data_IF_421205497382
#
_entry.id   IF_421205497382
#
_cell.length_a   1.000
_cell.length_b   1.000
_cell.length_c   1.000
_cell.angle_alpha   90.00
_cell.angle_beta   90.00
_cell.angle_gamma   90.00
#
_symmetry.space_group_name_H-M   'P 1'
#
loop_
_entity.id
_entity.type
_entity.pdbx_description
1 polymer ?
#
# COMPACT_ATOMS: atom_id res chain seq x y z
N UNK A 1 -16.59 -2.59 1.66
CA UNK A 1 -17.34 -2.59 -0.08
C UNK A 1 -17.14 -0.85 -0.52
N UNK A 2 -17.47 0.17 -0.03
CA UNK A 2 -17.08 1.74 0.10
C UNK A 2 -15.90 2.04 -0.75
N UNK A 3 -14.76 1.12 0.08
CA UNK A 3 -13.35 1.64 0.00
C UNK A 3 -13.03 1.07 -1.61
N UNK A 4 -13.82 -0.02 -2.28
CA UNK A 4 -13.75 -1.05 -3.30
C UNK A 4 -13.94 -0.13 -4.43
N UNK A 5 -15.30 0.80 -4.11
CA UNK A 5 -16.31 1.21 -5.16
C UNK A 5 -15.11 2.25 -5.46
N UNK A 6 -14.65 2.96 -4.51
CA UNK A 6 -13.79 4.67 -4.29
C UNK A 6 -12.39 4.18 -5.35
N UNK A 7 -12.27 2.87 -4.88
CA UNK A 7 -10.95 2.51 -5.62
C UNK A 7 -11.51 2.59 -6.58
N UNK A 8 -12.29 1.82 -7.58
CA UNK A 8 -12.87 1.27 -8.61
C UNK A 8 -13.28 2.83 -9.39
N UNK A 9 -13.40 3.37 -9.09
CA UNK A 9 -13.81 5.04 -9.44
C UNK A 9 -12.76 5.53 -9.78
N UNK A 10 -11.67 5.89 -8.79
CA UNK A 10 -10.65 6.49 -8.92
C UNK A 10 -9.64 5.84 -9.87
N UNK A 11 -9.48 4.68 -10.05
CA UNK A 11 -8.62 3.81 -11.01
C UNK A 11 -8.84 4.07 -12.35
N UNK A 12 -10.49 4.43 -12.94
CA UNK A 12 -11.50 4.26 -14.12
C UNK A 12 -11.19 6.10 -14.09
N UNK A 13 -11.08 6.72 -13.37
CA UNK A 13 -11.18 8.37 -13.75
C UNK A 13 -10.01 8.61 -14.14
N UNK A 14 -10.08 10.21 -14.90
CA UNK A 14 -8.40 10.89 -15.16
C UNK A 14 -7.55 10.94 -14.28
N UNK A 15 -7.53 10.67 -13.11
CA UNK A 15 -6.65 11.04 -12.19
C UNK A 15 -6.05 9.56 -12.09
N UNK A 16 -6.43 8.37 -12.92
CA UNK A 16 -5.89 7.01 -12.62
C UNK A 16 -4.30 7.10 -12.82
N UNK A 17 -3.63 8.02 -13.58
CA UNK A 17 -2.01 8.02 -13.24
C UNK A 17 -2.05 8.45 -12.06
N UNK A 18 -2.51 9.51 -11.68
CA UNK A 18 -2.26 9.76 -10.14
C UNK A 18 -2.07 8.62 -8.91
N UNK A 19 -3.22 7.81 -9.24
CA UNK A 19 -3.67 6.92 -8.39
C UNK A 19 -2.21 5.87 -8.38
N UNK A 20 -2.10 5.21 -9.75
CA UNK A 20 -0.80 4.86 -10.04
C UNK A 20 0.53 4.68 -9.55
N UNK A 21 0.60 6.32 -9.77
CA UNK A 21 1.87 6.75 -9.52
C UNK A 21 2.05 7.10 -8.14
N UNK A 22 0.97 7.23 -7.29
CA UNK A 22 0.94 6.82 -5.83
C UNK A 22 1.40 6.08 -4.72
N UNK A 23 0.44 4.92 -5.63
CA UNK A 23 1.18 3.41 -5.18
C UNK A 23 2.28 2.61 -5.57
N UNK A 24 2.63 3.25 -6.84
CA UNK A 24 4.33 2.61 -7.59
C UNK A 24 5.26 3.75 -6.81
N UNK A 25 5.16 4.78 -6.19
CA UNK A 25 5.85 5.59 -5.57
C UNK A 25 7.10 4.50 -4.52
N UNK A 26 8.38 4.54 -5.10
CA UNK A 26 9.44 3.68 -4.20
C UNK A 26 9.39 4.50 -2.47
N UNK A 27 9.34 3.59 -1.80
CA UNK A 27 9.29 3.96 0.05
C UNK A 27 10.20 3.76 0.29
N UNK A 28 11.19 4.04 0.36
CA UNK A 28 12.81 3.49 0.89
C UNK A 28 12.61 3.88 2.65
N UNK A 29 13.30 3.13 3.55
CA UNK A 29 12.99 2.61 4.98
C UNK A 29 14.59 2.22 5.10
N UNK A 30 15.59 2.81 5.60
CA UNK A 30 16.62 2.13 6.13
C UNK A 30 17.42 2.97 7.24
N UNK A 31 18.59 2.02 7.57
CA UNK A 31 19.58 2.83 8.62
C UNK A 31 21.02 2.60 8.37
N UNK A 32 21.69 3.51 7.27
CA UNK A 32 23.79 3.16 7.05
C UNK A 32 23.11 2.20 5.99
N UNK A 33 24.02 0.91 5.34
CA UNK A 33 24.12 0.12 4.23
C UNK A 33 22.53 -0.54 4.16
N UNK A 34 21.65 -0.90 5.59
CA UNK A 34 20.63 -1.62 5.24
C UNK A 34 19.58 -0.57 5.17
N UNK A 35 19.06 -0.53 3.64
CA UNK A 35 17.97 -0.19 3.14
C UNK A 35 16.71 -0.92 2.37
N UNK A 36 15.99 -0.96 2.68
CA UNK A 36 15.04 -1.65 1.96
C UNK A 36 13.81 -0.63 0.91
N UNK A 37 13.94 -0.60 0.31
CA UNK A 37 13.46 -0.20 -0.92
C UNK A 37 12.14 -1.11 -1.71
N UNK A 38 10.96 -0.14 -1.42
CA UNK A 38 9.58 -1.45 -1.73
C UNK A 38 8.96 -0.23 -2.49
N UNK A 39 7.70 -0.63 -3.49
CA UNK A 39 7.08 0.49 -4.04
C UNK A 39 5.83 0.39 -2.55
N UNK A 40 5.17 1.62 -2.30
CA UNK A 40 4.54 2.15 -1.54
C UNK A 40 2.97 1.00 -1.21
N UNK A 41 2.57 0.64 -2.39
CA UNK A 41 1.81 -0.66 -2.01
C UNK A 41 1.99 -2.17 -1.30
N UNK A 42 3.56 -1.94 -1.69
CA UNK A 42 3.77 -3.42 -1.20
C UNK A 42 4.10 -2.63 0.45
N UNK A 43 4.43 -1.88 0.97
CA UNK A 43 4.69 -1.36 2.59
C UNK A 43 3.27 -1.24 3.01
N UNK A 44 2.03 -1.02 2.55
CA UNK A 44 0.92 -0.65 3.11
C UNK A 44 -0.04 -2.28 3.29
N UNK A 45 0.24 -3.01 2.04
CA UNK A 45 0.01 -4.72 1.94
C UNK A 45 1.03 -5.63 3.28
N UNK A 46 1.98 -5.14 3.51
CA UNK A 46 2.70 -5.83 4.51
C UNK A 46 2.37 -5.30 5.79
N UNK A 47 1.94 -4.17 6.07
CA UNK A 47 1.88 -3.65 7.16
C UNK A 47 0.18 -4.11 7.66
N UNK A 48 -0.81 -3.90 6.66
CA UNK A 48 -1.88 -4.47 6.96
C UNK A 48 -2.28 -5.73 7.26
N UNK A 49 -1.78 -6.32 6.51
CA UNK A 49 -1.65 -7.86 6.60
C UNK A 49 -1.09 -8.22 8.41
N UNK A 50 -0.02 -7.86 8.35
CA UNK A 50 0.59 -7.80 9.63
C UNK A 50 -0.46 -7.69 10.87
N UNK A 51 -1.31 -6.45 10.73
CA UNK A 51 -2.40 -6.19 11.88
C UNK A 51 -3.23 -6.98 11.38
N UNK A 52 -3.36 -7.52 10.44
CA UNK A 52 -4.78 -8.52 10.25
C UNK A 52 -4.44 -9.89 11.03
N UNK A 53 -3.15 -10.32 10.73
CA UNK A 53 -2.81 -11.31 11.45
C UNK A 53 -2.68 -11.21 12.75
N UNK A 54 -1.89 -10.00 13.38
CA UNK A 54 -2.25 -10.05 14.72
C UNK A 54 -3.35 -10.12 15.68
N UNK A 55 -4.45 -9.67 14.68
CA UNK A 55 -5.80 -9.70 15.56
C UNK A 55 -6.21 -10.74 15.14
N UNK A 56 -6.21 -11.82 14.06
CA UNK A 56 -6.76 -12.90 13.84
C UNK A 56 -5.97 -14.19 14.94
N UNK A 57 -4.59 -13.85 14.83
CA UNK A 57 -4.11 -14.74 15.70
C UNK A 57 -4.14 -14.92 17.69
N UNK A 58 -4.89 -13.91 17.53
CA UNK A 58 -5.11 -13.11 19.46
C UNK A 58 -7.03 -13.90 19.02
N UNK A 59 -7.31 -13.65 18.47
CA UNK A 59 -9.17 -15.09 18.36
C UNK A 59 -8.74 -16.47 18.39
#
# INVERSE_FOLDING_TARGET
MVAAALALVWANSPFAASYMELFATPFTIGYGDLALSKALVLWINDGLMAIFFLVVGLE
#
